data_IF_627307192042
#
_entry.id   IF_627307192042
#
_cell.length_a   1.000
_cell.length_b   1.000
_cell.length_c   1.000
_cell.angle_alpha   90.00
_cell.angle_beta   90.00
_cell.angle_gamma   90.00
#
_symmetry.space_group_name_H-M   'P 1'
#
loop_
_entity.id
_entity.type
_entity.pdbx_description
1 polymer ?
#
# COMPACT_ATOMS: atom_id res chain seq x y z
N UNK A 1 9.81 11.75 -13.87
CA UNK A 1 8.88 10.78 -13.00
C UNK A 1 8.22 11.60 -11.44
N UNK A 2 7.83 12.11 -11.18
CA UNK A 2 7.13 13.13 -9.91
C UNK A 2 7.42 11.41 -8.94
N UNK A 3 8.18 12.26 -7.79
CA UNK A 3 8.14 11.35 -6.90
C UNK A 3 8.11 11.55 -5.41
N UNK A 4 6.89 11.25 -4.44
CA UNK A 4 6.84 11.74 -3.44
C UNK A 4 7.08 11.09 -2.17
N UNK A 5 7.56 11.91 -1.41
CA UNK A 5 8.34 10.90 0.21
C UNK A 5 6.83 10.95 0.96
N UNK A 6 6.81 9.76 1.45
CA UNK A 6 5.63 9.81 2.78
C UNK A 6 6.60 8.95 3.83
N UNK A 7 6.64 9.55 5.34
CA UNK A 7 7.38 8.88 6.02
C UNK A 7 8.81 8.50 5.48
N UNK A 8 8.65 6.70 5.67
CA UNK A 8 9.72 6.32 5.36
C UNK A 8 9.61 5.94 3.84
N UNK A 9 8.66 6.03 2.47
CA UNK A 9 8.33 5.75 1.77
C UNK A 9 8.81 6.60 0.71
N UNK A 10 9.38 5.88 -0.93
CA UNK A 10 9.70 7.10 -1.80
C UNK A 10 7.91 6.61 -2.75
N UNK A 11 6.98 7.28 -2.84
CA UNK A 11 6.15 6.85 -3.91
C UNK A 11 6.16 7.49 -5.36
N UNK A 12 6.19 6.92 -6.39
CA UNK A 12 5.85 7.45 -7.58
C UNK A 12 4.43 7.98 -8.02
N UNK A 13 4.10 8.87 -8.06
CA UNK A 13 2.56 9.35 -8.45
C UNK A 13 1.81 8.83 -9.39
N UNK A 14 2.78 8.19 -10.69
CA UNK A 14 1.92 7.31 -11.35
C UNK A 14 1.51 6.43 -10.74
N UNK A 15 -0.51 6.58 -10.48
CA UNK A 15 -1.10 5.62 -10.30
C UNK A 15 -0.71 4.07 -11.27
N UNK A 16 -0.60 2.79 -10.98
CA UNK A 16 -0.37 1.53 -11.19
C UNK A 16 -1.93 0.57 -11.61
N UNK A 17 -3.14 0.58 -10.57
CA UNK A 17 -4.02 -0.12 -10.22
C UNK A 17 -5.06 1.33 -9.96
N UNK A 18 -6.33 0.74 -9.74
CA UNK A 18 -7.26 1.62 -9.29
C UNK A 18 -8.33 0.58 -8.83
N UNK A 19 -8.30 0.60 -7.09
CA UNK A 19 -9.60 0.13 -6.78
C UNK A 19 -10.50 0.76 -6.41
N UNK A 20 -12.21 0.29 -5.78
CA UNK A 20 -13.15 0.84 -5.22
C UNK A 20 -12.58 2.07 -4.29
N UNK A 21 -12.89 3.22 -4.70
CA UNK A 21 -12.98 4.15 -4.17
C UNK A 21 -10.99 4.76 -3.99
N UNK A 22 -9.95 3.68 -4.13
CA UNK A 22 -8.81 4.26 -3.76
C UNK A 22 -7.31 3.88 -5.51
N UNK A 23 -6.53 4.68 -5.44
CA UNK A 23 -5.64 3.75 -6.29
C UNK A 23 -4.14 3.37 -5.56
N UNK A 24 -3.71 2.79 -6.47
CA UNK A 24 -2.22 1.98 -5.77
C UNK A 24 -1.42 2.56 -6.87
N UNK A 25 -0.17 2.98 -6.02
CA UNK A 25 0.98 3.67 -6.51
C UNK A 25 2.43 2.55 -6.29
N UNK A 26 3.22 2.79 -7.18
CA UNK A 26 4.68 2.03 -6.75
C UNK A 26 5.24 2.65 -5.63
N UNK A 27 5.61 2.32 -4.70
CA UNK A 27 6.63 2.65 -3.64
C UNK A 27 7.81 2.04 -3.34
N UNK A 28 8.60 2.72 -2.76
CA UNK A 28 10.13 2.39 -2.32
C UNK A 28 9.99 2.23 -0.89
N UNK A 29 9.97 1.29 -0.06
CA UNK A 29 10.34 1.41 1.60
C UNK A 29 12.19 1.95 1.78
N UNK A 30 12.58 3.11 2.20
CA UNK A 30 13.66 3.14 2.57
C UNK A 30 14.58 2.82 3.52
N UNK A 31 13.45 2.47 4.59
CA UNK A 31 14.68 1.44 5.49
C UNK A 31 14.78 -0.29 4.97
N UNK A 32 14.14 -0.60 4.38
CA UNK A 32 14.14 -2.27 3.83
C UNK A 32 14.69 -2.28 2.76
N UNK A 33 14.38 -1.34 2.10
CA UNK A 33 15.18 -1.34 0.97
C UNK A 33 14.25 -2.24 -0.56
N UNK A 34 12.99 -2.19 0.09
CA UNK A 34 12.22 -2.97 -1.04
C UNK A 34 11.13 -2.20 -1.57
N UNK A 35 10.74 -3.16 -2.77
CA UNK A 35 9.55 -2.44 -3.82
C UNK A 35 8.23 -2.98 -3.30
N UNK A 36 7.33 -1.90 -3.35
CA UNK A 36 6.06 -2.24 -2.22
C UNK A 36 4.65 -1.28 -3.20
N UNK A 37 3.68 -1.99 -3.23
CA UNK A 37 2.65 -1.51 -3.65
C UNK A 37 1.51 -0.26 -2.54
N UNK A 38 1.20 1.21 -2.57
CA UNK A 38 0.85 1.55 -1.83
C UNK A 38 -0.57 1.89 -1.93
N UNK A 39 -1.08 1.42 -1.78
CA UNK A 39 -3.06 1.75 -1.67
C UNK A 39 -3.32 2.87 -1.30
N UNK A 40 -3.93 4.11 -1.69
CA UNK A 40 -4.18 5.57 -1.18
C UNK A 40 -5.66 5.35 -0.95
N UNK A 41 -6.71 5.36 0.14
CA UNK A 41 -7.93 5.67 -0.52
C UNK A 41 -8.48 6.77 0.66
N UNK A 42 -9.43 6.89 0.25
CA UNK A 42 -10.60 8.22 1.29
C UNK A 42 -11.32 8.10 2.18
N UNK A 43 -11.43 6.80 2.03
CA UNK A 43 -12.40 5.90 3.11
C UNK A 43 -11.91 4.63 3.53
N UNK A 44 -11.59 5.57 4.88
CA UNK A 44 -10.62 5.30 6.41
C UNK A 44 -11.43 3.66 6.70
N UNK A 45 -12.70 3.97 7.19
CA UNK A 45 -13.23 2.76 7.60
C UNK A 45 -12.92 1.35 7.08
N UNK A 46 -13.38 1.60 5.59
CA UNK A 46 -13.20 0.74 4.81
C UNK A 46 -11.84 0.04 4.17
N UNK A 47 -11.28 1.11 4.17
CA UNK A 47 -9.25 0.70 4.23
C UNK A 47 -9.12 0.11 5.87
N UNK A 48 -9.38 0.56 6.91
CA UNK A 48 -9.22 -0.32 8.40
C UNK A 48 -9.76 -1.83 8.22
N UNK A 49 -10.96 -1.90 7.60
CA UNK A 49 -11.66 -3.32 7.65
C UNK A 49 -10.79 -4.14 6.75
N UNK A 50 -10.17 -3.45 5.72
CA UNK A 50 -9.48 -4.29 4.57
C UNK A 50 -8.09 -4.90 5.22
N UNK A 51 -7.81 -3.87 6.13
CA UNK A 51 -6.82 -3.92 6.49
C UNK A 51 -6.30 -4.88 8.01
N UNK A 52 -7.49 -4.95 8.69
CA UNK A 52 -7.84 -5.90 9.65
C UNK A 52 -7.58 -7.37 8.73
N UNK A 53 -8.36 -7.24 7.75
CA UNK A 53 -8.87 -8.73 7.45
C UNK A 53 -7.23 -9.33 6.60
N UNK A 54 -6.28 -8.33 6.47
CA UNK A 54 -5.68 -8.37 5.29
C UNK A 54 -4.25 -9.10 6.68
N UNK A 55 -4.19 -8.65 7.53
CA UNK A 55 -3.52 -8.89 8.60
C UNK A 55 -3.76 -10.16 9.20
N UNK A 56 -5.23 -10.58 9.37
CA UNK A 56 -5.28 -11.72 9.78
C UNK A 56 -5.23 -12.67 9.21
N UNK A 57 -4.84 -13.01 7.80
CA UNK A 57 -4.60 -14.21 7.09
C UNK A 57 -3.07 -14.35 7.43
N UNK A 58 -2.06 -13.63 7.42
CA UNK A 58 -0.83 -12.99 7.84
C UNK A 58 -0.24 -13.42 6.27
N UNK A 59 1.03 -14.45 6.63
CA UNK A 59 1.61 -14.83 4.79
C UNK A 59 0.92 -15.79 4.52
N UNK A 60 0.83 -15.45 2.72
CA UNK A 60 -0.08 -17.08 2.45
C UNK A 60 0.32 -16.73 1.02
N UNK A 61 0.57 -17.86 -0.03
CA UNK A 61 2.15 -18.23 -1.10
C UNK A 61 0.63 -17.55 -2.36
N UNK A 62 -0.63 -17.38 -2.25
CA UNK A 62 -1.70 -16.82 -2.91
C UNK A 62 -2.62 -15.49 -2.90
N UNK A 63 -2.26 -15.29 -1.28
CA UNK A 63 -2.56 -13.76 -1.08
C UNK A 63 -1.32 -12.49 -1.31
N UNK A 64 -1.86 -11.62 -1.36
CA UNK A 64 -0.50 -10.13 -0.80
C UNK A 64 0.08 -10.06 0.49
N UNK A 65 1.20 -10.03 1.15
CA UNK A 65 1.47 -9.76 1.93
C UNK A 65 0.75 -8.74 2.41
N UNK A 66 -0.09 -8.47 3.73
CA UNK A 66 -0.01 -6.84 4.22
C UNK A 66 1.10 -6.70 4.71
N UNK A 67 1.97 -5.21 4.76
CA UNK A 67 3.40 -4.90 4.96
C UNK A 67 3.25 -3.83 6.07
N UNK A 68 2.25 -2.54 6.01
CA UNK A 68 2.20 -1.35 6.83
C UNK A 68 0.84 -1.11 6.97
N UNK A 69 0.38 0.05 7.46
CA UNK A 69 -0.81 0.85 7.77
C UNK A 69 -0.39 2.05 7.82
N UNK A 70 -0.91 3.35 6.99
CA UNK A 70 0.05 4.97 7.49
C UNK A 70 -1.27 5.74 7.91
#
# INVERSE_FOLDING_TARGET
METKRLKNYEIKTKPIGRGQFAYVCWGRDLNQQREVAIKSSSHFNTSKKEATVMESYGSHPFLPEFYDFL
#
